data_IF_099541978710
#
_entry.id   IF_099541978710
#
_cell.length_a   1.000
_cell.length_b   1.000
_cell.length_c   1.000
_cell.angle_alpha   90.00
_cell.angle_beta   90.00
_cell.angle_gamma   90.00
#
_symmetry.space_group_name_H-M   'P 1'
#
loop_
_entity.id
_entity.type
_entity.pdbx_description
1 polymer ?
#
# COMPACT_ATOMS: atom_id res chain seq x y z
N UNK A 1 31.03 1.01 -42.56
CA UNK A 1 31.31 1.14 -41.71
C UNK A 1 30.97 2.97 -41.43
N UNK A 2 29.36 3.54 -41.58
CA UNK A 2 29.55 4.63 -41.38
C UNK A 2 30.02 4.91 -39.67
N UNK A 3 30.91 5.92 -39.89
CA UNK A 3 31.31 6.65 -38.54
C UNK A 3 30.17 7.23 -37.86
N UNK A 4 29.73 7.10 -36.57
CA UNK A 4 28.99 7.65 -35.49
C UNK A 4 29.81 8.88 -35.33
N UNK A 5 29.11 10.22 -34.72
CA UNK A 5 29.52 11.26 -34.68
C UNK A 5 29.14 11.79 -33.11
N UNK A 6 29.48 12.41 -32.46
CA UNK A 6 29.23 12.77 -31.25
C UNK A 6 29.05 14.53 -31.16
N UNK A 7 27.87 14.98 -30.50
CA UNK A 7 27.72 16.14 -30.54
C UNK A 7 27.81 16.84 -29.71
N UNK A 8 28.80 18.06 -29.53
CA UNK A 8 29.03 18.71 -27.87
C UNK A 8 28.50 19.74 -27.80
N UNK A 9 27.59 20.10 -26.71
CA UNK A 9 26.91 21.51 -26.44
C UNK A 9 25.17 21.55 -27.10
N UNK A 10 24.99 20.56 -27.75
CA UNK A 10 24.04 20.48 -28.42
C UNK A 10 22.65 19.25 -28.54
N UNK A 11 21.36 19.38 -27.98
CA UNK A 11 20.72 20.40 -27.75
C UNK A 11 20.64 21.06 -26.42
N UNK A 12 20.45 22.50 -26.47
CA UNK A 12 20.23 23.09 -25.26
C UNK A 12 19.12 23.61 -25.39
N UNK A 13 17.65 24.12 -26.14
CA UNK A 13 16.95 24.09 -26.53
C UNK A 13 15.75 23.35 -26.99
N UNK A 14 14.66 23.27 -26.45
CA UNK A 14 13.67 22.38 -27.03
C UNK A 14 13.35 23.01 -28.47
N UNK A 15 13.61 23.83 -28.89
CA UNK A 15 13.54 24.24 -30.70
C UNK A 15 14.64 23.29 -31.19
N UNK A 16 15.81 23.23 -30.44
CA UNK A 16 17.36 22.40 -31.18
C UNK A 16 16.47 21.13 -30.84
N UNK A 17 15.78 20.28 -29.80
CA UNK A 17 15.47 19.23 -30.04
C UNK A 17 14.41 18.98 -31.23
N UNK A 18 13.43 20.04 -31.27
CA UNK A 18 12.30 19.83 -32.72
C UNK A 18 12.96 19.70 -34.01
N UNK A 19 13.87 20.30 -34.17
CA UNK A 19 15.12 20.30 -35.23
C UNK A 19 15.75 19.20 -35.81
N UNK A 20 16.06 18.48 -34.43
CA UNK A 20 17.18 17.17 -34.67
C UNK A 20 15.84 16.18 -34.97
N UNK A 21 14.70 16.20 -34.69
CA UNK A 21 13.62 15.22 -34.65
C UNK A 21 13.31 15.14 -36.38
N UNK A 22 13.01 16.49 -36.46
CA UNK A 22 12.78 16.96 -37.88
C UNK A 22 13.80 16.53 -39.09
N UNK A 23 15.19 16.12 -38.75
CA UNK A 23 16.27 16.22 -39.44
C UNK A 23 16.31 14.72 -39.11
N UNK A 24 15.39 14.05 -38.39
CA UNK A 24 15.78 12.60 -37.93
C UNK A 24 16.78 12.40 -37.53
N UNK A 25 17.60 12.98 -36.76
CA UNK A 25 19.04 12.95 -35.93
C UNK A 25 18.43 12.41 -34.69
N UNK A 26 18.47 11.45 -34.25
CA UNK A 26 18.59 10.78 -33.06
C UNK A 26 19.38 10.32 -31.96
N UNK A 27 19.96 11.54 -30.81
CA UNK A 27 21.50 10.62 -30.29
C UNK A 27 20.85 9.13 -29.78
N UNK A 28 22.03 8.09 -29.75
CA UNK A 28 21.85 6.90 -29.33
C UNK A 28 21.94 7.25 -27.64
N UNK A 29 22.75 8.04 -27.55
CA UNK A 29 23.15 7.83 -25.91
C UNK A 29 23.35 9.05 -25.32
N UNK A 30 22.83 10.07 -24.32
CA UNK A 30 22.85 11.26 -24.69
C UNK A 30 24.15 11.84 -22.78
N UNK A 31 24.73 12.15 -22.58
CA UNK A 31 25.88 12.08 -21.06
C UNK A 31 25.72 13.47 -20.80
N UNK A 32 25.34 13.20 -19.76
CA UNK A 32 24.70 14.84 -18.90
C UNK A 32 26.02 15.01 -17.41
N UNK A 33 27.08 16.01 -17.92
CA UNK A 33 27.70 16.10 -16.64
C UNK A 33 27.61 16.54 -15.64
N UNK A 34 26.70 15.83 -14.50
CA UNK A 34 26.50 16.56 -13.67
C UNK A 34 27.12 17.15 -12.73
N UNK A 35 27.43 18.67 -12.32
CA UNK A 35 28.74 19.12 -11.28
C UNK A 35 27.01 20.48 -10.84
N UNK A 36 27.84 20.30 -9.06
CA UNK A 36 27.04 21.78 -8.25
C UNK A 36 27.59 22.87 -9.33
N UNK A 37 26.54 23.92 -9.64
CA UNK A 37 27.16 25.37 -9.71
C UNK A 37 28.41 25.79 -9.24
N UNK A 38 28.27 25.88 -7.71
CA UNK A 38 29.68 26.22 -7.18
C UNK A 38 31.10 25.86 -7.76
N UNK A 39 31.20 24.68 -7.83
CA UNK A 39 32.52 23.77 -8.32
C UNK A 39 32.24 23.93 -9.84
N UNK A 40 31.40 24.39 -10.29
CA UNK A 40 31.63 24.47 -12.24
C UNK A 40 32.38 26.00 -12.27
N UNK A 41 31.75 26.82 -11.66
CA UNK A 41 32.88 28.52 -10.77
C UNK A 41 33.82 28.06 -10.83
N UNK A 42 34.19 27.59 -9.94
CA UNK A 42 35.85 27.39 -9.10
C UNK A 42 36.54 26.57 -10.50
N UNK A 43 36.27 25.50 -10.74
CA UNK A 43 36.82 24.85 -12.01
C UNK A 43 37.21 26.22 -13.17
N UNK A 44 36.29 26.33 -13.17
CA UNK A 44 36.10 27.82 -14.69
C UNK A 44 37.15 29.15 -14.10
N UNK A 45 37.23 29.39 -13.15
CA UNK A 45 38.14 30.31 -12.49
C UNK A 45 39.84 29.73 -12.35
N UNK A 46 39.84 28.41 -11.71
CA UNK A 46 41.14 27.83 -12.23
C UNK A 46 41.63 27.61 -13.61
N UNK A 47 40.75 27.32 -14.43
CA UNK A 47 40.81 27.54 -16.34
C UNK A 47 41.69 28.27 -16.14
N UNK A 48 40.75 30.03 -15.83
CA UNK A 48 41.49 31.07 -16.67
C UNK A 48 42.74 31.33 -16.09
N UNK A 49 43.19 30.97 -14.90
CA UNK A 49 44.62 31.19 -14.74
C UNK A 49 46.19 30.11 -15.02
N UNK A 50 45.23 29.40 -15.88
CA UNK A 50 45.47 27.97 -16.30
C UNK A 50 46.98 28.59 -17.74
N UNK A 51 47.70 28.38 -17.65
CA UNK A 51 48.89 28.36 -18.93
C UNK A 51 48.63 27.72 -20.17
N UNK A 52 47.55 26.61 -20.37
CA UNK A 52 47.35 25.92 -21.36
C UNK A 52 46.19 26.72 -21.96
N UNK A 53 46.26 27.80 -22.01
CA UNK A 53 44.82 29.14 -22.62
C UNK A 53 44.91 29.14 -24.05
N UNK A 54 43.39 29.07 -24.58
CA UNK A 54 43.73 29.33 -26.25
C UNK A 54 44.12 30.60 -26.79
N UNK A 55 44.76 30.70 -27.88
CA UNK A 55 45.60 32.07 -27.93
C UNK A 55 44.13 32.94 -28.22
N UNK A 56 43.09 32.49 -28.80
CA UNK A 56 41.84 33.37 -28.88
C UNK A 56 41.07 33.86 -27.64
N UNK A 57 40.22 35.19 -27.73
CA UNK A 57 39.32 35.45 -26.43
C UNK A 57 38.04 34.43 -26.06
N UNK A 58 38.25 33.55 -24.78
CA UNK A 58 37.02 32.81 -24.33
C UNK A 58 35.79 33.54 -23.25
N UNK A 59 34.53 33.20 -24.05
CA UNK A 59 33.40 33.90 -23.15
C UNK A 59 33.04 32.89 -21.61
N UNK A 60 34.27 33.22 -20.84
CA UNK A 60 34.76 32.67 -19.29
C UNK A 60 34.64 33.60 -18.21
N UNK A 61 34.25 34.92 -18.86
CA UNK A 61 33.52 35.71 -17.48
C UNK A 61 32.39 35.19 -16.70
N UNK A 62 32.74 35.47 -15.57
CA UNK A 62 31.66 35.09 -13.79
C UNK A 62 30.10 35.53 -14.53
N UNK A 63 30.44 36.78 -15.07
CA UNK A 63 28.60 37.31 -15.29
C UNK A 63 27.92 36.33 -16.76
N UNK A 64 29.01 35.60 -17.84
CA UNK A 64 28.99 34.78 -19.00
C UNK A 64 28.09 33.78 -18.45
N UNK A 65 29.07 33.34 -17.43
CA UNK A 65 29.05 31.57 -16.66
C UNK A 65 28.14 31.60 -16.12
N UNK A 66 27.50 32.82 -15.22
CA UNK A 66 26.23 32.93 -14.34
C UNK A 66 24.88 33.25 -15.11
N UNK A 67 25.26 33.72 -16.56
CA UNK A 67 23.80 33.22 -17.54
C UNK A 67 23.80 32.32 -18.37
N UNK A 68 25.30 31.27 -18.49
CA UNK A 68 25.10 30.32 -19.29
C UNK A 68 24.36 29.43 -18.59
N UNK A 69 24.68 29.17 -17.26
CA UNK A 69 24.33 28.38 -16.06
C UNK A 69 23.05 28.03 -15.79
N UNK A 70 22.64 29.95 -15.86
CA UNK A 70 20.98 30.18 -15.74
C UNK A 70 19.87 29.51 -16.61
N UNK A 71 20.30 29.76 -17.80
CA UNK A 71 19.92 29.07 -19.38
C UNK A 71 19.72 27.77 -19.28
N UNK A 72 21.00 27.22 -19.19
CA UNK A 72 20.99 25.59 -18.82
C UNK A 72 19.87 24.54 -18.08
N UNK A 73 19.82 25.46 -16.44
CA UNK A 73 19.09 25.43 -15.85
C UNK A 73 17.45 25.63 -16.15
N UNK A 74 17.16 26.47 -16.83
CA UNK A 74 15.97 26.63 -16.93
C UNK A 74 15.12 25.30 -18.31
N UNK A 75 16.37 24.82 -19.16
CA UNK A 75 15.56 24.15 -20.00
C UNK A 75 16.28 22.59 -19.78
N UNK A 76 17.18 22.19 -19.06
CA UNK A 76 17.52 20.96 -18.91
C UNK A 76 17.27 19.82 -18.85
N UNK A 77 16.24 20.47 -18.08
CA UNK A 77 15.33 19.40 -17.18
C UNK A 77 13.96 18.93 -17.95
N UNK A 78 13.72 19.85 -18.73
CA UNK A 78 12.48 20.06 -19.65
C UNK A 78 12.97 19.21 -20.96
N UNK A 79 14.41 18.77 -20.97
CA UNK A 79 15.22 18.09 -22.47
C UNK A 79 15.10 16.48 -21.96
N UNK A 80 15.67 16.83 -20.83
CA UNK A 80 15.83 15.49 -20.09
C UNK A 80 14.79 14.54 -19.99
N UNK A 81 13.92 14.92 -19.36
CA UNK A 81 12.67 14.45 -18.99
C UNK A 81 11.80 14.05 -20.74
N UNK A 82 12.48 14.95 -21.63
CA UNK A 82 12.07 14.33 -23.11
C UNK A 82 12.26 12.95 -23.71
N UNK A 83 13.42 13.10 -23.74
CA UNK A 83 14.49 12.06 -24.04
C UNK A 83 14.51 10.79 -22.81
N UNK A 84 14.54 11.05 -22.13
CA UNK A 84 14.28 9.44 -20.77
C UNK A 84 12.39 9.15 -20.88
N UNK A 85 11.55 9.96 -21.39
CA UNK A 85 10.32 9.70 -21.94
C UNK A 85 10.50 8.56 -23.32
N UNK A 86 10.46 9.42 -24.07
CA UNK A 86 10.62 8.97 -25.59
C UNK A 86 11.82 8.13 -26.19
N UNK A 87 13.15 8.22 -25.40
CA UNK A 87 14.16 7.04 -26.30
C UNK A 87 14.85 6.58 -25.62
N UNK A 88 14.37 6.14 -23.65
CA UNK A 88 15.32 5.88 -22.75
C UNK A 88 16.55 6.14 -22.68
N UNK A 89 17.29 7.19 -23.53
CA UNK A 89 18.67 7.11 -23.77
C UNK A 89 19.89 8.19 -23.21
N UNK A 90 19.17 8.83 -21.79
CA UNK A 90 20.05 9.78 -20.73
C UNK A 90 20.36 9.02 -19.92
N UNK A 91 21.88 9.20 -19.70
CA UNK A 91 22.78 8.97 -18.68
C UNK A 91 23.52 10.14 -18.01
N UNK A 92 23.18 10.16 -16.96
CA UNK A 92 23.98 11.07 -15.60
C UNK A 92 25.39 10.43 -15.44
N UNK A 93 26.24 11.45 -15.35
CA UNK A 93 27.72 11.15 -15.10
C UNK A 93 27.91 11.87 -13.83
N UNK A 94 28.32 11.32 -12.95
CA UNK A 94 28.93 12.97 -11.62
C UNK A 94 30.57 13.25 -12.38
N UNK A 95 30.25 14.27 -12.66
CA UNK A 95 31.30 15.26 -13.16
C UNK A 95 32.31 15.87 -12.41
N UNK A 96 32.22 15.49 -10.91
CA UNK A 96 32.93 15.80 -9.81
C UNK A 96 33.96 15.56 -9.71
N UNK A 97 34.10 13.68 -10.16
CA UNK A 97 35.07 12.75 -10.34
C UNK A 97 36.39 13.32 -11.45
N UNK A 98 37.54 12.55 -11.34
CA UNK A 98 38.26 12.69 -12.15
C UNK A 98 38.25 12.84 -13.92
N UNK A 99 38.69 13.16 -14.59
CA UNK A 99 38.96 12.97 -15.91
C UNK A 99 38.87 11.64 -16.43
N UNK A 100 39.93 10.77 -16.03
CA UNK A 100 40.12 9.49 -16.18
C UNK A 100 38.81 8.96 -15.96
N UNK A 101 38.07 8.65 -14.59
CA UNK A 101 37.22 8.34 -13.96
C UNK A 101 35.62 8.37 -15.28
N UNK A 102 35.55 9.52 -15.59
CA UNK A 102 34.53 10.34 -16.14
C UNK A 102 34.51 9.31 -17.87
N UNK A 103 36.15 9.78 -18.48
CA UNK A 103 36.41 8.96 -19.52
C UNK A 103 35.88 7.84 -19.74
N UNK A 104 35.97 6.72 -18.56
CA UNK A 104 36.22 5.31 -18.69
C UNK A 104 35.19 4.66 -18.67
N UNK A 105 33.99 5.63 -17.63
CA UNK A 105 32.54 5.57 -17.05
C UNK A 105 31.59 5.75 -18.78
N UNK A 106 32.32 6.66 -19.12
CA UNK A 106 31.22 6.82 -20.78
C UNK A 106 31.69 5.95 -21.62
N UNK A 107 33.58 4.84 -21.71
CA UNK A 107 33.59 4.27 -23.13
C UNK A 107 33.12 3.08 -22.44
N UNK A 108 32.43 3.13 -21.04
CA UNK A 108 31.57 1.57 -20.69
C UNK A 108 30.68 1.78 -21.55
N UNK A 109 29.61 2.81 -21.36
CA UNK A 109 28.25 2.75 -21.44
C UNK A 109 28.53 3.08 -23.18
N UNK A 110 29.13 3.38 -23.65
CA UNK A 110 29.28 3.33 -25.36
C UNK A 110 29.76 2.11 -25.84
N UNK A 111 30.77 1.18 -25.51
CA UNK A 111 30.76 -0.12 -25.42
C UNK A 111 29.53 -1.31 -25.43
N UNK A 112 28.62 -0.61 -24.41
CA UNK A 112 27.55 -1.76 -24.20
C UNK A 112 26.73 -1.48 -25.29
N UNK A 113 26.47 -0.31 -25.47
CA UNK A 113 25.04 0.49 -26.76
C UNK A 113 26.02 0.07 -27.93
N UNK A 114 27.37 -0.06 -28.25
CA UNK A 114 27.54 -0.30 -29.60
C UNK A 114 27.60 -1.88 -30.57
N UNK A 115 27.86 -2.69 -28.66
CA UNK A 115 27.77 -4.26 -28.82
C UNK A 115 26.29 -4.55 -28.73
N UNK A 116 25.27 -3.91 -28.20
CA UNK A 116 23.92 -3.67 -28.26
C UNK A 116 23.24 -3.87 -30.00
N UNK A 117 24.23 -3.14 -30.14
CA UNK A 117 23.15 -2.27 -31.49
C UNK A 117 23.95 -3.19 -32.70
N UNK A 118 25.31 -3.81 -32.68
CA UNK A 118 25.84 -4.75 -33.65
C UNK A 118 25.00 -6.34 -33.36
N UNK A 119 24.69 -7.00 -32.50
CA UNK A 119 24.13 -8.35 -31.49
C UNK A 119 22.61 -7.94 -32.28
N UNK A 120 22.24 -6.65 -32.30
CA UNK A 120 20.97 -6.62 -32.53
C UNK A 120 20.71 -6.64 -34.73
N UNK A 121 21.45 -5.71 -35.26
CA UNK A 121 21.97 -6.08 -36.68
C UNK A 121 22.02 -7.67 -36.94
N UNK A 122 22.96 -7.89 -36.09
CA UNK A 122 23.82 -9.72 -36.59
C UNK A 122 22.49 -10.58 -36.61
N UNK A 123 21.76 -10.15 -35.59
CA UNK A 123 20.38 -11.37 -35.32
C UNK A 123 19.26 -11.11 -36.08
N UNK A 124 18.80 -9.49 -36.25
CA UNK A 124 17.88 -9.45 -37.64
C UNK A 124 18.33 -9.91 -38.74
N UNK A 125 19.30 -9.39 -39.21
CA UNK A 125 20.32 -9.75 -40.50
C UNK A 125 19.98 -11.99 -40.72
N UNK A 126 20.15 -12.60 -39.65
CA UNK A 126 20.19 -14.41 -39.50
C UNK A 126 18.81 -14.51 -39.38
N UNK A 127 17.76 -13.53 -39.21
CA UNK A 127 16.13 -13.98 -39.46
C UNK A 127 16.10 -14.35 -37.49
N UNK A 128 17.07 -14.02 -36.80
CA UNK A 128 16.20 -14.62 -35.17
C UNK A 128 16.17 -13.40 -34.28
N UNK A 129 15.38 -13.49 -33.18
CA UNK A 129 14.71 -12.41 -32.58
C UNK A 129 16.19 -11.77 -31.56
N UNK A 130 15.84 -10.42 -31.69
CA UNK A 130 17.16 -9.79 -31.12
C UNK A 130 16.23 -8.51 -30.15
N UNK A 131 17.05 -8.03 -28.91
CA UNK A 131 16.73 -7.50 -27.79
C UNK A 131 16.79 -6.44 -28.22
N UNK A 132 15.67 -5.63 -27.81
CA UNK A 132 15.72 -3.93 -28.18
C UNK A 132 15.85 -3.18 -27.21
N UNK A 133 16.15 -3.65 -26.36
CA UNK A 133 16.82 -2.25 -25.20
C UNK A 133 17.63 -1.67 -25.58
N UNK A 134 17.74 -0.60 -25.16
CA UNK A 134 18.84 0.83 -25.50
C UNK A 134 18.71 0.86 -26.94
N UNK A 135 17.77 0.55 -28.05
CA UNK A 135 17.85 1.11 -29.12
C UNK A 135 17.07 2.69 -29.73
N UNK A 136 16.49 2.78 -28.55
CA UNK A 136 16.21 4.17 -28.52
C UNK A 136 14.75 4.25 -29.37
N UNK A 137 13.86 3.77 -29.25
CA UNK A 137 12.51 3.13 -29.96
C UNK A 137 11.40 3.97 -29.26
N UNK A 138 10.85 4.96 -29.64
CA UNK A 138 9.56 5.26 -28.98
C UNK A 138 8.21 4.86 -28.75
N UNK A 139 7.82 5.69 -27.50
CA UNK A 139 6.66 4.82 -27.37
C UNK A 139 5.57 4.14 -28.40
N UNK A 140 5.68 5.80 -29.33
CA UNK A 140 4.68 5.66 -30.55
C UNK A 140 5.15 4.44 -31.54
N UNK A 141 6.49 4.22 -31.91
CA UNK A 141 6.76 3.14 -32.67
C UNK A 141 6.76 1.74 -32.18
N UNK A 142 6.73 1.70 -30.98
CA UNK A 142 6.55 0.12 -30.31
C UNK A 142 4.80 0.06 -30.40
N UNK A 143 3.94 0.92 -30.32
CA UNK A 143 2.70 1.04 -30.16
C UNK A 143 2.17 0.59 -31.49
N UNK A 144 2.69 1.31 -32.32
CA UNK A 144 2.51 0.94 -34.12
C UNK A 144 2.79 -0.27 -34.73
N UNK A 145 4.20 -1.12 -33.87
CA UNK A 145 5.15 -2.24 -34.10
C UNK A 145 4.51 -3.84 -33.43
N UNK A 146 3.82 -3.35 -32.51
CA UNK A 146 3.52 -4.36 -31.37
C UNK A 146 2.71 -5.83 -31.95
N UNK A 147 3.71 -7.09 -31.85
CA UNK A 147 2.86 -8.17 -32.66
C UNK A 147 1.37 -8.68 -32.24
N UNK A 148 1.20 -9.90 -32.57
CA UNK A 148 -0.40 -10.67 -32.38
C UNK A 148 -0.51 -10.12 -30.74
N UNK A 149 0.57 -10.89 -29.42
CA UNK A 149 0.16 -10.49 -28.34
C UNK A 149 -0.20 -8.94 -27.60
N UNK A 150 0.47 -8.19 -28.49
CA UNK A 150 0.31 -6.34 -28.18
C UNK A 150 1.41 -6.29 -26.66
N UNK A 151 0.60 -5.88 -25.30
CA UNK A 151 1.28 -5.52 -24.40
C UNK A 151 1.81 -6.83 -23.56
N UNK A 152 0.70 -8.21 -23.86
CA UNK A 152 0.73 -9.54 -23.10
C UNK A 152 2.22 -10.13 -23.22
N UNK A 153 2.83 -10.52 -22.44
CA UNK A 153 3.92 -11.83 -22.55
C UNK A 153 3.63 -13.07 -23.68
N UNK A 154 4.11 -13.16 -24.29
CA UNK A 154 3.82 -14.83 -25.09
C UNK A 154 4.29 -16.18 -24.81
N UNK A 155 5.51 -15.27 -24.39
CA UNK A 155 5.93 -16.77 -23.54
C UNK A 155 5.28 -17.35 -22.45
N UNK A 156 5.04 -16.44 -21.16
CA UNK A 156 3.83 -16.79 -20.25
C UNK A 156 2.71 -17.08 -20.78
N UNK A 157 2.19 -16.63 -21.60
CA UNK A 157 1.13 -17.50 -21.90
C UNK A 157 1.35 -19.04 -22.58
N UNK A 158 1.83 -18.64 -23.58
CA UNK A 158 2.53 -20.41 -23.87
C UNK A 158 2.95 -21.62 -22.88
N UNK A 159 4.02 -21.17 -22.43
CA UNK A 159 4.04 -22.30 -21.15
C UNK A 159 3.37 -22.43 -19.81
N UNK A 160 2.59 -21.34 -19.40
CA UNK A 160 2.30 -21.17 -17.90
C UNK A 160 0.73 -21.11 -18.70
N UNK A 161 0.30 -20.56 -19.71
CA UNK A 161 -1.21 -20.39 -19.84
C UNK A 161 -1.89 -18.90 -19.16
N UNK A 162 -0.81 -17.98 -18.66
CA UNK A 162 -0.59 -16.86 -18.04
C UNK A 162 -1.05 -15.28 -18.39
N UNK A 163 -1.71 -14.79 -18.32
CA UNK A 163 -1.51 -13.66 -18.86
C UNK A 163 -1.27 -12.27 -18.16
N UNK A 164 0.15 -12.11 -18.75
CA UNK A 164 1.23 -10.88 -17.95
C UNK A 164 0.69 -9.87 -18.80
N UNK A 165 0.26 -8.81 -18.42
CA UNK A 165 0.53 -7.61 -19.00
C UNK A 165 1.51 -6.91 -18.59
N UNK A 166 2.19 -6.47 -19.14
CA UNK A 166 3.48 -5.75 -19.69
C UNK A 166 3.72 -4.35 -19.74
N UNK A 167 2.11 -3.72 -19.94
CA UNK A 167 1.62 -2.12 -20.23
C UNK A 167 2.30 -1.15 -19.00
N UNK A 168 2.42 -2.19 -17.58
CA UNK A 168 2.91 -1.01 -16.42
C UNK A 168 4.62 -0.50 -17.01
N UNK A 169 4.82 -1.69 -16.96
CA UNK A 169 6.54 -1.18 -17.50
C UNK A 169 6.83 -0.17 -18.61
N UNK A 170 7.46 0.96 -18.73
CA UNK A 170 7.75 1.71 -19.59
C UNK A 170 8.96 1.12 -20.03
N UNK A 171 10.03 0.14 -18.93
CA UNK A 171 11.37 0.26 -19.60
C UNK A 171 11.23 -1.21 -20.98
N UNK A 172 11.94 -0.85 -21.60
CA UNK A 172 12.13 -1.68 -22.59
C UNK A 172 13.74 -3.26 -22.31
N UNK A 173 13.64 -2.94 -21.74
CA UNK A 173 14.49 -3.96 -21.56
C UNK A 173 14.10 -5.56 -21.44
N UNK A 174 12.61 -5.76 -21.12
CA UNK A 174 12.52 -7.15 -21.35
C UNK A 174 11.59 -7.04 -23.28
N UNK A 175 12.06 -6.29 -23.62
CA UNK A 175 11.56 -6.32 -24.99
C UNK A 175 12.45 -6.43 -26.51
N UNK A 176 11.61 -7.15 -27.23
CA UNK A 176 12.75 -8.29 -28.21
C UNK A 176 12.17 -7.56 -29.87
N UNK A 177 12.39 -7.78 -30.69
CA UNK A 177 12.02 -7.47 -32.19
C UNK A 177 12.32 -9.14 -32.79
N UNK A 178 10.71 -9.65 -33.50
CA UNK A 178 11.06 -10.66 -34.25
C UNK A 178 10.56 -10.36 -35.61
N UNK A 179 10.84 -10.87 -37.02
CA UNK A 179 10.08 -10.54 -37.82
C UNK A 179 9.45 -9.04 -38.14
N UNK A 180 10.42 -7.85 -37.54
CA UNK A 180 10.05 -6.90 -37.79
C UNK A 180 8.31 -6.36 -36.55
N UNK A 181 7.92 -6.92 -35.54
CA UNK A 181 7.04 -7.00 -34.34
C UNK A 181 7.98 -7.50 -33.37
N UNK A 182 6.83 -6.29 -32.33
CA UNK A 182 7.46 -6.15 -31.23
C UNK A 182 6.93 -6.82 -30.14
N UNK A 183 7.57 -7.66 -29.30
CA UNK A 183 7.02 -8.17 -28.14
C UNK A 183 7.43 -7.81 -26.66
N UNK A 184 7.23 -7.98 -25.49
CA UNK A 184 7.35 -7.24 -23.95
C UNK A 184 7.31 -8.72 -23.50
N UNK A 185 8.60 -9.09 -22.68
CA UNK A 185 8.08 -10.42 -21.21
C UNK A 185 8.26 -9.97 -20.32
N UNK A 186 7.84 -10.95 -19.34
CA UNK A 186 7.28 -10.37 -17.61
C UNK A 186 8.82 -10.44 -17.26
N UNK A 187 9.44 -11.10 -17.71
CA UNK A 187 11.08 -10.87 -16.82
C UNK A 187 11.90 -11.35 -18.50
N UNK A 188 13.09 -11.02 -17.82
CA UNK A 188 14.57 -11.63 -18.25
C UNK A 188 14.86 -13.03 -18.42
N UNK A 189 14.04 -14.10 -17.69
CA UNK A 189 13.67 -15.87 -18.04
C UNK A 189 13.07 -15.82 -19.06
N UNK A 190 11.81 -15.04 -19.19
CA UNK A 190 11.39 -15.26 -20.36
C UNK A 190 11.71 -14.54 -21.55
N UNK A 191 12.55 -13.48 -21.55
CA UNK A 191 13.62 -12.88 -22.95
C UNK A 191 14.02 -13.91 -23.05
N UNK A 192 14.79 -14.66 -22.66
CA UNK A 192 16.34 -15.43 -22.99
C UNK A 192 15.85 -16.64 -23.79
N UNK A 193 14.16 -16.82 -23.41
CA UNK A 193 13.58 -18.10 -23.66
C UNK A 193 13.29 -17.63 -25.59
N UNK A 194 12.32 -16.49 -24.97
CA UNK A 194 12.34 -15.99 -26.40
C UNK A 194 13.31 -15.49 -27.38
N UNK A 195 14.62 -15.35 -26.98
CA UNK A 195 15.51 -15.04 -28.05
C UNK A 195 16.02 -16.24 -28.43
N UNK A 196 16.08 -17.50 -27.84
CA UNK A 196 16.43 -18.49 -28.12
C UNK A 196 15.59 -19.36 -29.61
N UNK A 197 14.29 -19.34 -29.27
CA UNK A 197 13.46 -20.01 -29.91
C UNK A 197 12.01 -19.06 -30.19
N UNK A 198 12.04 -18.03 -30.71
CA UNK A 198 10.94 -17.22 -31.18
C UNK A 198 9.72 -17.75 -31.87
N UNK A 199 10.09 -18.63 -32.63
CA UNK A 199 9.00 -19.58 -33.46
C UNK A 199 7.79 -19.53 -32.62
N UNK A 200 8.52 -20.94 -32.25
CA UNK A 200 7.11 -21.49 -30.78
C UNK A 200 6.39 -20.19 -29.70
N UNK A 201 6.62 -19.32 -29.64
CA UNK A 201 5.87 -18.76 -29.12
C UNK A 201 4.95 -17.53 -29.68
N UNK A 202 5.09 -17.20 -31.66
CA UNK A 202 4.24 -16.36 -32.27
C UNK A 202 3.92 -17.27 -33.20
N UNK A 203 2.78 -16.75 -33.41
CA UNK A 203 1.75 -17.39 -34.88
C UNK A 203 2.81 -17.64 -35.95
N UNK A 204 2.62 -18.54 -36.50
CA UNK A 204 1.39 -19.60 -36.45
C UNK A 204 1.60 -20.87 -35.41
N UNK A 205 2.70 -21.07 -34.70
CA UNK A 205 3.27 -22.23 -33.96
C UNK A 205 3.30 -21.86 -32.28
N UNK A 206 2.84 -20.42 -32.21
CA UNK A 206 2.21 -20.22 -30.75
C UNK A 206 0.93 -21.15 -30.02
N UNK A 207 0.94 -21.70 -29.10
CA UNK A 207 0.14 -23.07 -28.41
C UNK A 207 -0.94 -22.02 -28.30
N UNK A 208 -1.08 -21.05 -28.23
CA UNK A 208 -2.68 -20.35 -27.57
C UNK A 208 -2.33 -18.82 -28.61
N UNK A 209 -3.49 -18.29 -28.90
CA UNK A 209 -3.42 -17.35 -29.19
C UNK A 209 -3.78 -15.63 -28.38
N UNK A 210 -3.43 -15.17 -28.69
CA UNK A 210 -3.93 -13.72 -27.63
C UNK A 210 -5.55 -13.95 -27.55
N UNK A 211 -6.43 -14.29 -26.62
CA UNK A 211 -7.74 -13.91 -26.01
C UNK A 211 -7.90 -12.87 -26.63
N UNK A 212 -9.21 -12.22 -27.63
CA UNK A 212 -10.18 -11.43 -27.82
C UNK A 212 -10.08 -10.50 -26.77
N UNK A 213 -10.27 -9.01 -26.90
CA UNK A 213 -10.37 -7.90 -26.03
C UNK A 213 -11.29 -8.08 -24.72
N UNK A 214 -12.63 -8.50 -25.40
CA UNK A 214 -13.73 -8.47 -24.52
C UNK A 214 -13.51 -10.43 -23.86
N UNK A 215 -12.48 -11.35 -23.91
CA UNK A 215 -12.35 -12.11 -22.99
C UNK A 215 -10.58 -11.52 -22.23
N UNK A 216 -10.20 -10.29 -22.33
CA UNK A 216 -8.97 -9.81 -21.54
C UNK A 216 -9.65 -9.25 -19.99
N UNK A 217 -9.03 -9.33 -18.62
CA UNK A 217 -9.50 -8.77 -17.83
C UNK A 217 -8.78 -7.50 -18.22
N UNK A 218 -9.64 -6.23 -17.57
CA UNK A 218 -9.41 -5.24 -17.17
C UNK A 218 -9.38 -4.52 -15.95
N UNK A 219 -8.53 -4.13 -14.95
CA UNK A 219 -8.72 -3.37 -13.83
C UNK A 219 -9.76 -2.33 -13.71
N UNK A 220 -10.74 -2.05 -12.86
CA UNK A 220 -11.11 -0.70 -12.65
C UNK A 220 -11.29 0.01 -11.28
N UNK A 221 -11.19 1.31 -11.66
CA UNK A 221 -11.40 1.80 -10.16
C UNK A 221 -13.15 1.84 -9.60
N UNK A 222 -12.94 2.43 -8.36
CA UNK A 222 -14.02 2.44 -7.57
C UNK A 222 -14.80 3.17 -8.58
N UNK A 223 -14.42 4.58 -9.21
CA UNK A 223 -15.64 5.60 -9.47
C UNK A 223 -15.50 5.24 -11.23
N UNK A 224 -15.18 3.97 -11.71
CA UNK A 224 -15.65 3.77 -12.95
C UNK A 224 -16.98 2.23 -12.59
N UNK A 225 -16.49 1.52 -11.23
CA UNK A 225 -17.60 0.93 -10.51
C UNK A 225 -19.20 0.91 -10.18
N UNK A 226 -19.01 2.03 -9.48
CA UNK A 226 -20.14 2.87 -9.35
C UNK A 226 -20.75 3.29 -10.41
N UNK A 227 -20.35 3.95 -11.66
CA UNK A 227 -20.67 4.24 -13.04
C UNK A 227 -21.22 3.28 -13.45
N UNK A 228 -21.00 1.87 -13.72
CA UNK A 228 -21.50 0.93 -14.11
C UNK A 228 -22.92 0.20 -13.17
N UNK A 229 -23.61 1.15 -11.98
CA UNK A 229 -24.32 1.02 -11.64
C UNK A 229 -25.67 1.36 -12.84
N UNK A 230 -26.96 -0.16 -13.17
CA UNK A 230 -27.38 -0.90 -11.85
C UNK A 230 -26.72 -1.93 -12.10
N UNK A 231 -25.31 -2.52 -13.02
CA UNK A 231 -24.86 -4.04 -12.72
C UNK A 231 -24.29 -4.19 -11.90
N UNK A 232 -24.69 -5.09 -11.60
CA UNK A 232 -24.38 -5.94 -9.81
C UNK A 232 -22.88 -6.59 -10.13
N UNK A 233 -22.02 -6.97 -9.18
CA UNK A 233 -20.83 -7.62 -8.60
C UNK A 233 -21.11 -9.29 -9.07
N UNK A 234 -20.97 -9.78 -9.95
CA UNK A 234 -20.60 -11.10 -10.11
C UNK A 234 -20.48 -11.98 -8.68
N UNK A 235 -20.51 -13.02 -8.68
CA UNK A 235 -20.79 -13.67 -6.97
C UNK A 235 -21.34 -12.98 -6.22
N UNK A 236 -21.95 -11.66 -6.78
CA UNK A 236 -22.99 -11.22 -5.21
C UNK A 236 -21.63 -10.47 -4.30
N UNK A 237 -20.30 -10.21 -5.00
CA UNK A 237 -19.43 -9.36 -4.78
C UNK A 237 -18.15 -10.33 -3.32
N UNK A 238 -18.82 -11.44 -3.61
CA UNK A 238 -17.69 -12.32 -2.79
C UNK A 238 -16.61 -12.76 -4.29
N UNK A 239 -15.15 -12.87 -3.12
CA UNK A 239 -13.76 -12.93 -4.05
C UNK A 239 -14.11 -14.09 -4.65
N UNK A 240 -13.83 -14.69 -5.88
CA UNK A 240 -13.73 -15.90 -6.42
C UNK A 240 -12.27 -16.42 -6.20
N UNK A 241 -11.00 -15.59 -6.15
CA UNK A 241 -9.84 -16.34 -5.82
C UNK A 241 -9.81 -16.72 -4.60
N UNK A 242 -10.08 -16.42 -3.58
CA UNK A 242 -10.26 -16.28 -2.07
C UNK A 242 -11.56 -17.95 -2.05
N UNK A 243 -12.39 -18.24 -2.96
CA UNK A 243 -13.12 -19.19 -3.02
C UNK A 243 -12.64 -20.64 -3.27
N UNK A 244 -12.47 -20.57 -4.82
CA UNK A 244 -11.66 -21.59 -5.62
C UNK A 244 -10.31 -22.01 -4.70
N UNK A 245 -9.54 -20.87 -4.38
CA UNK A 245 -8.13 -21.28 -3.73
C UNK A 245 -8.45 -21.98 -2.25
N UNK A 246 -9.22 -21.88 -1.48
CA UNK A 246 -10.16 -22.25 -0.20
C UNK A 246 -10.52 -23.19 -0.45
N UNK A 247 -11.05 -24.27 -1.71
CA UNK A 247 -11.26 -25.50 -1.85
C UNK A 247 -12.75 -25.20 -1.52
N UNK A 248 -13.59 -24.09 -2.24
CA UNK A 248 -14.85 -23.84 -1.70
C UNK A 248 -15.40 -23.73 -0.74
N UNK A 249 -14.98 -23.78 0.39
CA UNK A 249 -15.15 -23.86 1.50
C UNK A 249 -15.99 -22.65 2.22
N UNK A 250 -17.05 -22.61 3.09
CA UNK A 250 -17.47 -22.07 3.74
C UNK A 250 -17.11 -20.68 4.31
N UNK A 251 -15.43 -20.71 5.25
CA UNK A 251 -15.08 -19.93 5.67
C UNK A 251 -14.18 -19.36 4.48
N UNK A 252 -14.11 -19.47 3.23
CA UNK A 252 -13.36 -18.67 2.05
C UNK A 252 -14.58 -17.86 1.23
N UNK A 253 -15.43 -17.67 1.74
CA UNK A 253 -16.67 -16.74 1.24
C UNK A 253 -16.15 -15.12 1.65
N UNK A 254 -15.51 -15.25 1.47
CA UNK A 254 -15.13 -13.48 1.68
C UNK A 254 -15.59 -11.97 0.53
N UNK A 255 -15.82 -11.29 1.74
CA UNK A 255 -16.30 -10.14 0.56
C UNK A 255 -15.11 -9.85 -0.08
N UNK A 256 -15.21 -8.94 -0.97
CA UNK A 256 -14.50 -8.12 -1.67
C UNK A 256 -14.32 -6.73 -1.50
N UNK A 257 -13.17 -5.93 -1.99
CA UNK A 257 -13.47 -4.73 -1.71
C UNK A 257 -13.07 -3.54 -2.76
N UNK A 258 -14.50 -3.19 -3.13
CA UNK A 258 -14.86 -2.33 -4.63
C UNK A 258 -13.65 -1.76 -5.23
N UNK A 259 -12.36 -1.19 -4.60
CA UNK A 259 -11.05 -0.72 -4.90
C UNK A 259 -10.09 -1.59 -5.69
N UNK A 260 -10.32 -3.03 -5.60
CA UNK A 260 -9.95 -4.03 -5.98
C UNK A 260 -11.08 -4.84 -7.33
N UNK A 261 -11.91 -4.03 -8.30
CA UNK A 261 -12.53 -4.78 -9.11
C UNK A 261 -12.20 -5.26 -10.49
N UNK A 262 -12.13 -5.85 -11.54
CA UNK A 262 -11.59 -6.34 -12.44
C UNK A 262 -12.53 -6.34 -13.36
N UNK A 263 -12.86 -5.92 -14.67
CA UNK A 263 -14.26 -6.34 -15.91
C UNK A 263 -14.14 -7.50 -16.32
N UNK A 264 -14.24 -8.37 -16.83
CA UNK A 264 -13.78 -9.61 -17.66
C UNK A 264 -15.34 -10.20 -18.35
N UNK A 265 -15.93 -10.94 -18.99
CA UNK A 265 -16.54 -10.98 -19.99
C UNK A 265 -17.87 -10.27 -20.00
N UNK A 266 -17.80 -8.43 -19.85
CA UNK A 266 -18.74 -7.67 -19.01
C UNK A 266 -19.55 -7.65 -18.19
N UNK A 267 -19.03 -8.68 -17.13
CA UNK A 267 -19.36 -8.75 -16.04
C UNK A 267 -17.97 -8.03 -14.76
N UNK A 268 -18.19 -7.52 -13.41
CA UNK A 268 -17.65 -7.31 -12.47
C UNK A 268 -17.04 -7.86 -11.69
N UNK A 269 -15.81 -8.51 -11.33
CA UNK A 269 -15.60 -9.64 -10.24
C UNK A 269 -15.01 -8.17 -9.18
N UNK A 270 -14.67 -8.57 -7.91
CA UNK A 270 -14.34 -8.10 -7.00
C UNK A 270 -13.90 -8.71 -5.94
N UNK A 271 -12.59 -8.63 -5.48
CA UNK A 271 -11.52 -9.00 -4.58
C UNK A 271 -11.20 -8.62 -3.24
N UNK A 272 -10.95 -9.34 -2.53
CA UNK A 272 -10.61 -8.91 -0.91
C UNK A 272 -8.87 -8.33 -0.93
N UNK A 273 -8.09 -8.33 -1.56
CA UNK A 273 -6.77 -7.68 -1.56
C UNK A 273 -6.26 -7.51 -3.12
N UNK A 274 -5.08 -7.03 -3.50
CA UNK A 274 -4.87 -6.52 -4.86
C UNK A 274 -3.78 -7.63 -5.12
N UNK A 275 -3.41 -8.92 -4.48
CA UNK A 275 -2.66 -9.93 -4.55
C UNK A 275 -3.61 -11.24 -5.14
N UNK A 276 -5.11 -11.09 -4.43
CA UNK A 276 -5.76 -12.33 -5.53
C UNK A 276 -6.37 -11.30 -6.71
N UNK A 277 -6.78 -10.46 -7.07
CA UNK A 277 -6.64 -9.05 -7.89
C UNK A 277 -5.22 -9.82 -8.97
N UNK A 278 -4.50 -9.31 -8.97
CA UNK A 278 -3.70 -10.11 -9.92
C UNK A 278 -3.60 -11.32 -9.99
N UNK A 279 -3.75 -12.20 -9.32
CA UNK A 279 -3.73 -13.77 -9.77
C UNK A 279 -5.35 -13.89 -10.10
N UNK A 280 -6.48 -13.45 -10.29
CA UNK A 280 -7.47 -13.51 -11.32
C UNK A 280 -6.93 -12.75 -12.67
N UNK A 281 -5.97 -11.31 -12.83
CA UNK A 281 -5.96 -10.86 -14.48
C UNK A 281 -4.79 -11.86 -14.86
N UNK A 282 -4.17 -12.33 -14.10
CA UNK A 282 -3.20 -13.94 -14.79
C UNK A 282 -3.97 -14.88 -15.23
N UNK A 283 -4.66 -15.59 -14.72
CA UNK A 283 -5.70 -16.64 -14.87
C UNK A 283 -7.32 -16.85 -14.56
N UNK A 284 -7.58 -15.27 -15.73
CA UNK A 284 -8.91 -15.48 -15.35
C UNK A 284 -9.75 -16.59 -15.63
N UNK A 285 -10.09 -17.69 -16.58
CA UNK A 285 -9.98 -18.61 -17.39
C UNK A 285 -11.12 -19.17 -15.99
N UNK A 286 -9.54 -20.02 -15.00
CA UNK A 286 -9.40 -20.92 -13.92
C UNK A 286 -11.00 -19.92 -12.87
N UNK A 287 -11.42 -18.96 -12.70
CA UNK A 287 -11.65 -18.30 -11.78
C UNK A 287 -13.32 -17.41 -11.92
N UNK A 288 -13.42 -17.32 -13.48
CA UNK A 288 -14.88 -16.75 -14.48
C UNK A 288 -15.86 -17.88 -14.04
N UNK A 289 -15.98 -18.49 -13.78
CA UNK A 289 -17.35 -19.37 -13.72
C UNK A 289 -17.62 -20.44 -12.69
N UNK A 290 -17.14 -19.72 -11.33
CA UNK A 290 -17.93 -20.34 -10.37
C UNK A 290 -19.17 -19.98 -9.85
N UNK A 291 -19.93 -21.22 -9.09
CA UNK A 291 -21.13 -20.96 -8.93
C UNK A 291 -20.89 -21.49 -7.23
N UNK A 292 -22.09 -20.33 -6.68
CA UNK A 292 -21.77 -19.84 -5.35
C UNK A 292 -22.63 -20.89 -4.77
N UNK A 293 -22.52 -21.44 -3.79
CA UNK A 293 -23.03 -22.56 -3.14
C UNK A 293 -24.51 -22.25 -2.31
N UNK A 294 -25.61 -22.80 -1.99
CA UNK A 294 -27.11 -22.38 -1.75
C UNK A 294 -27.23 -21.54 -0.09
N UNK A 295 -26.04 -21.85 0.52
CA UNK A 295 -25.63 -21.30 2.07
C UNK A 295 -24.35 -19.93 1.78
N UNK A 296 -24.64 -18.98 1.97
CA UNK A 296 -24.03 -18.13 2.03
C UNK A 296 -23.91 -17.87 3.62
N UNK A 297 -23.11 -16.97 3.69
CA UNK A 297 -22.86 -16.43 4.98
C UNK A 297 -23.53 -14.81 5.54
N UNK A 298 -24.15 -14.97 6.51
CA UNK A 298 -24.57 -13.81 6.73
C UNK A 298 -24.47 -12.55 6.33
N UNK A 299 -24.55 -11.38 6.46
CA UNK A 299 -24.04 -10.47 6.11
C UNK A 299 -24.42 -9.75 7.22
N UNK A 300 -23.04 -9.15 7.53
CA UNK A 300 -22.64 -8.64 8.84
C UNK A 300 -23.10 -6.82 8.77
N UNK A 301 -24.71 -6.61 8.54
CA UNK A 301 -24.89 -5.55 9.13
C UNK A 301 -24.74 -5.35 10.47
N UNK A 302 -24.24 -3.60 10.34
CA UNK A 302 -24.20 -3.67 11.94
C UNK A 302 -25.91 -3.11 12.18
N UNK A 303 -26.29 -4.23 13.49
CA UNK A 303 -27.53 -3.65 14.00
C UNK A 303 -27.62 -2.48 15.26
N UNK A 304 -28.28 -2.12 14.99
CA UNK A 304 -28.28 -0.77 15.61
C UNK A 304 -28.69 -1.59 17.16
N UNK A 305 -27.85 -1.36 18.15
CA UNK A 305 -28.48 -1.99 19.70
C UNK A 305 -29.67 -1.79 20.21
N UNK A 306 -30.32 -0.19 20.08
CA UNK A 306 -31.88 0.02 20.22
C UNK A 306 -33.35 -0.82 19.32
N UNK A 307 -32.38 -1.67 18.09
CA UNK A 307 -33.27 -1.89 17.13
C UNK A 307 -33.44 -3.79 17.78
N UNK A 308 -32.53 -4.17 18.73
CA UNK A 308 -32.86 -5.47 19.34
C UNK A 308 -34.03 -5.36 19.87
N UNK A 309 -34.97 -6.65 20.38
CA UNK A 309 -35.73 -7.15 21.11
C UNK A 309 -35.34 -7.01 22.62
N UNK A 310 -36.41 -6.23 23.42
CA UNK A 310 -36.07 -6.40 24.61
C UNK A 310 -35.16 -7.33 25.39
N UNK A 311 -35.07 -8.13 25.15
CA UNK A 311 -34.14 -9.48 26.26
C UNK A 311 -32.73 -9.42 25.65
N UNK A 312 -32.11 -9.14 23.86
CA UNK A 312 -31.37 -8.88 23.45
C UNK A 312 -30.43 -7.53 23.14
N UNK A 313 -31.29 -6.71 24.06
CA UNK A 313 -30.97 -5.10 24.27
C UNK A 313 -30.63 -5.24 25.76
N UNK A 314 -31.25 -6.22 26.85
CA UNK A 314 -30.46 -6.19 28.15
C UNK A 314 -29.40 -6.61 28.06
N UNK A 315 -29.81 -7.70 27.17
CA UNK A 315 -28.33 -8.88 27.20
C UNK A 315 -26.78 -8.24 26.70
N UNK A 316 -27.06 -7.84 25.83
CA UNK A 316 -25.77 -7.03 24.96
C UNK A 316 -25.96 -5.52 25.45
N UNK A 317 -26.51 -5.10 26.24
CA UNK A 317 -26.74 -3.68 26.65
C UNK A 317 -25.99 -3.73 28.74
N UNK A 318 -26.65 -4.36 29.25
CA UNK A 318 -26.60 -4.53 30.34
C UNK A 318 -25.74 -5.43 31.42
N UNK A 319 -25.99 -6.95 30.75
CA UNK A 319 -25.72 -7.87 30.90
C UNK A 319 -24.34 -7.91 31.67
N UNK A 320 -23.18 -7.51 31.10
CA UNK A 320 -21.86 -7.92 31.26
C UNK A 320 -21.82 -6.88 32.44
N UNK A 321 -22.04 -5.31 32.89
CA UNK A 321 -22.67 -4.54 34.06
C UNK A 321 -23.13 -5.41 35.48
N UNK A 322 -24.07 -5.76 35.53
CA UNK A 322 -24.86 -6.94 36.21
C UNK A 322 -24.17 -7.80 36.40
N UNK A 323 -23.74 -8.89 35.98
CA UNK A 323 -22.68 -9.64 36.36
C UNK A 323 -21.42 -9.23 36.85
N UNK A 324 -20.77 -8.21 36.52
CA UNK A 324 -19.92 -7.67 37.42
C UNK A 324 -20.37 -7.31 39.17
N UNK A 325 -21.39 -6.47 38.80
CA UNK A 325 -22.06 -5.73 40.41
C UNK A 325 -22.18 -7.44 41.07
N UNK A 326 -22.78 -8.15 40.32
CA UNK A 326 -23.57 -9.61 41.51
C UNK A 326 -22.36 -10.31 41.78
N UNK A 327 -21.50 -10.27 40.52
CA UNK A 327 -19.38 -11.06 41.33
C UNK A 327 -19.15 -10.76 42.40
N UNK A 328 -19.02 -8.90 42.01
CA UNK A 328 -18.24 -8.40 43.52
C UNK A 328 -19.25 -8.50 44.75
N UNK A 329 -20.76 -8.57 44.82
CA UNK A 329 -21.58 -8.70 45.24
C UNK A 329 -21.57 -9.97 46.51
N UNK A 330 -21.34 -11.12 45.46
CA UNK A 330 -21.05 -12.73 45.79
C UNK A 330 -19.84 -13.03 46.75
N UNK A 331 -18.93 -12.43 45.81
CA UNK A 331 -17.40 -12.19 46.64
C UNK A 331 -17.62 -11.71 48.21
N UNK A 332 -17.85 -10.81 48.34
CA UNK A 332 -18.00 -9.55 49.33
C UNK A 332 -19.01 -10.22 50.24
N UNK A 333 -19.92 -10.41 49.54
CA UNK A 333 -21.05 -10.81 50.89
C UNK A 333 -21.82 -10.02 51.94
N UNK A 334 -21.71 -8.17 51.37
CA UNK A 334 -21.84 -7.33 52.20
C UNK A 334 -23.36 -7.29 53.00
N UNK A 335 -22.78 -6.85 54.30
CA UNK A 335 -23.96 -6.96 55.54
C UNK A 335 -23.44 -5.31 56.19
N UNK A 336 -24.43 -4.96 55.95
CA UNK A 336 -24.25 -3.13 56.33
C UNK A 336 -25.31 -3.56 57.79
N UNK A 337 -24.89 -3.10 58.88
CA UNK A 337 -25.72 -2.54 60.01
C UNK A 337 -26.79 -2.43 60.00
N UNK A 338 -27.55 -2.91 60.61
CA UNK A 338 -29.37 -2.61 60.75
C UNK A 338 -30.09 -2.69 59.62
N UNK A 339 -30.00 -2.91 58.51
CA UNK A 339 -30.46 -3.18 56.98
C UNK A 339 -30.40 -5.01 56.88
N UNK A 340 -31.63 -5.43 56.29
CA UNK A 340 -31.27 -6.54 55.62
C UNK A 340 -30.40 -6.94 54.59
N UNK A 341 -30.05 -8.24 54.50
CA UNK A 341 -28.94 -8.91 53.75
C UNK A 341 -29.34 -8.43 52.13
N UNK A 342 -30.49 -8.06 51.39
CA UNK A 342 -31.24 -8.28 50.52
C UNK A 342 -31.29 -6.73 50.14
N UNK A 343 -31.59 -5.91 50.93
CA UNK A 343 -31.24 -4.26 51.11
C UNK A 343 -30.11 -3.89 50.32
N UNK A 344 -28.70 -4.34 51.66
CA UNK A 344 -27.76 -3.79 51.49
C UNK A 344 -27.30 -4.23 49.88
N UNK A 345 -27.39 -5.57 49.23
CA UNK A 345 -27.25 -6.26 48.06
C UNK A 345 -27.81 -5.12 47.07
N UNK A 346 -28.99 -4.90 47.12
CA UNK A 346 -29.53 -4.40 45.98
C UNK A 346 -29.22 -3.01 46.22
N UNK A 347 -28.57 -2.10 47.23
CA UNK A 347 -27.97 -0.89 47.21
C UNK A 347 -26.13 -0.85 46.69
N UNK A 348 -25.73 -1.87 47.16
CA UNK A 348 -24.57 -2.05 46.70
C UNK A 348 -24.42 -2.30 45.18
N UNK A 349 -25.57 -2.94 44.29
CA UNK A 349 -25.34 -3.25 43.01
C UNK A 349 -25.83 -1.85 42.27
N UNK A 350 -26.81 -1.33 43.13
CA UNK A 350 -26.88 -0.10 42.17
C UNK A 350 -26.16 1.33 41.94
N UNK A 351 -25.07 1.57 43.64
CA UNK A 351 -23.77 2.54 43.78
C UNK A 351 -22.89 1.89 42.72
N UNK A 352 -22.68 0.03 42.48
CA UNK A 352 -21.70 -0.16 41.67
C UNK A 352 -22.26 0.19 39.97
N UNK A 353 -23.17 0.11 39.34
CA UNK A 353 -23.81 0.34 38.49
C UNK A 353 -23.49 2.06 37.81
N UNK A 354 -24.17 2.77 38.68
CA UNK A 354 -23.71 4.51 39.02
C UNK A 354 -22.00 4.51 38.80
N UNK A 355 -21.12 4.19 39.36
CA UNK A 355 -20.10 4.20 39.62
C UNK A 355 -19.16 3.83 38.39
N UNK A 356 -19.49 3.03 37.39
CA UNK A 356 -19.20 2.10 36.34
C UNK A 356 -19.67 2.38 34.77
N UNK A 357 -20.43 3.40 35.10
CA UNK A 357 -21.56 3.72 34.35
C UNK A 357 -20.68 4.83 33.28
N UNK A 358 -20.06 3.98 31.77
CA UNK A 358 -18.97 5.39 31.11
C UNK A 358 -19.93 6.70 30.37
N UNK A 359 -21.02 6.42 30.87
CA UNK A 359 -22.06 7.36 29.89
C UNK A 359 -22.05 8.48 30.76
N UNK A 360 -22.16 8.39 32.22
CA UNK A 360 -22.49 9.17 33.82
C UNK A 360 -20.78 10.32 33.85
N UNK A 361 -21.63 11.18 34.44
CA UNK A 361 -20.90 12.46 34.41
C UNK A 361 -19.68 11.91 35.39
N UNK A 362 -18.23 12.61 35.03
CA UNK A 362 -16.99 12.46 35.79
C UNK A 362 -17.07 12.53 37.39
N UNK A 363 -17.99 13.63 37.79
CA UNK A 363 -18.28 13.77 39.21
C UNK A 363 -19.07 13.11 39.88
N UNK A 364 -19.79 12.68 39.10
CA UNK A 364 -21.26 11.51 39.93
C UNK A 364 -20.31 9.98 39.78
N UNK A 365 -19.80 9.60 38.91
CA UNK A 365 -18.57 8.53 38.92
C UNK A 365 -17.92 8.59 39.89
N UNK A 366 -17.46 9.82 40.57
CA UNK A 366 -16.44 9.82 41.58
C UNK A 366 -17.22 9.80 42.38
N UNK A 367 -17.80 10.36 43.02
CA UNK A 367 -18.96 10.71 44.09
C UNK A 367 -19.81 8.86 44.48
N UNK A 368 -19.81 8.03 43.24
CA UNK A 368 -20.58 6.84 43.68
C UNK A 368 -19.27 5.88 43.67
N UNK A 369 -17.84 5.93 43.09
CA UNK A 369 -16.96 5.19 43.81
C UNK A 369 -16.36 5.79 45.13
N UNK A 370 -16.59 6.74 45.78
CA UNK A 370 -16.31 6.89 47.23
C UNK A 370 -17.77 6.29 47.76
N UNK A 371 -18.93 6.60 47.74
CA UNK A 371 -20.00 5.67 48.32
C UNK A 371 -19.67 4.19 48.38
N UNK A 372 -19.28 3.33 47.05
CA UNK A 372 -19.33 2.21 47.38
C UNK A 372 -17.97 1.83 48.25
N UNK A 373 -16.83 2.71 48.21
CA UNK A 373 -15.49 2.34 48.94
C UNK A 373 -16.35 2.44 50.75
N UNK A 374 -17.09 3.65 51.00
CA UNK A 374 -17.54 3.80 52.13
C UNK A 374 -18.62 2.57 52.16
N UNK A 375 -19.46 2.17 51.77
CA UNK A 375 -20.35 1.22 51.99
C UNK A 375 -19.56 0.28 52.34
N UNK A 376 -18.21 -0.36 51.90
CA UNK A 376 -17.29 -1.75 52.01
C UNK A 376 -16.62 -1.59 53.07
N UNK A 377 -16.09 -0.61 53.50
CA UNK A 377 -16.00 -0.15 54.99
C UNK A 377 -17.24 -0.40 56.08
N UNK A 378 -18.00 0.20 55.78
CA UNK A 378 -19.05 -0.36 56.74
C UNK A 378 -19.79 -1.45 57.05
N UNK A 379 -19.37 -2.43 55.91
CA UNK A 379 -19.79 -3.64 56.02
C UNK A 379 -18.97 -4.18 56.78
N UNK A 380 -17.50 -3.92 56.70
CA UNK A 380 -16.63 -4.65 57.59
C UNK A 380 -16.75 -4.41 59.30
N UNK A 381 -17.77 -3.55 59.66
CA UNK A 381 -18.16 -3.61 61.18
C UNK A 381 -18.43 -3.89 61.59
N UNK A 382 -19.60 -5.32 61.24
CA UNK A 382 -20.05 -6.27 61.82
C UNK A 382 -19.35 -7.64 62.26
N UNK A 383 -18.38 -7.96 61.03
CA UNK A 383 -17.24 -8.66 61.39
C UNK A 383 -16.15 -8.36 62.32
N UNK A 384 -15.81 -7.25 62.56
CA UNK A 384 -14.50 -6.15 63.36
C UNK A 384 -15.14 -6.00 64.48
N UNK A 385 -16.28 -6.10 64.86
CA UNK A 385 -16.88 -5.60 66.06
C UNK A 385 -17.30 -6.77 66.66
N UNK A 386 -17.96 -7.53 65.69
CA UNK A 386 -17.72 -9.65 66.43
C UNK A 386 -16.57 -10.50 66.80
N UNK A 387 -15.68 -9.58 66.54
CA UNK A 387 -14.07 -10.51 66.60
C UNK A 387 -13.78 -9.30 67.70
N UNK A 388 -13.84 -7.98 67.76
CA UNK A 388 -12.52 -7.79 68.77
C UNK A 388 -13.37 -6.90 70.01
N UNK A 389 -14.72 -7.22 70.13
CA UNK A 389 -15.93 -6.64 71.28
C UNK A 389 -15.32 -7.55 72.07
N UNK A 390 -15.03 -7.58 73.79
CA UNK A 390 -14.58 -8.22 74.73
C UNK A 390 -16.03 -8.37 75.25
N UNK A 391 -16.29 -9.98 75.87
CA UNK A 391 -17.58 -9.87 76.90
C UNK A 391 -17.84 -9.16 78.30
N UNK A 392 -16.61 -8.91 78.12
CA UNK A 392 -16.48 -7.87 79.74
C UNK A 392 -15.98 -6.86 79.24
N UNK A 393 -16.78 -5.50 79.98
CA UNK A 393 -15.80 -4.04 80.16
C UNK A 393 -14.57 -3.79 79.77
N UNK A 394 -14.03 -3.42 79.07
CA UNK A 394 -12.63 -3.20 78.64
C UNK A 394 -12.44 -1.49 78.73
N UNK A 395 -12.02 -1.17 79.54
CA UNK A 395 -11.62 0.51 79.86
C UNK A 395 -10.99 1.20 78.45
N UNK A 396 -11.41 2.25 77.90
CA UNK A 396 -10.74 2.94 76.59
C UNK A 396 -9.79 2.87 76.44
N UNK A 397 -8.51 2.87 77.42
CA UNK A 397 -7.05 2.95 77.51
C UNK A 397 -6.22 1.62 76.91
N UNK A 398 -7.30 0.50 77.10
CA UNK A 398 -6.89 -0.78 76.55
C UNK A 398 -7.57 -1.47 75.27
N UNK A 399 -8.69 -0.77 74.91
CA UNK A 399 -9.05 -0.90 73.40
C UNK A 399 -8.14 -1.01 72.28
N UNK A 400 -8.34 -1.86 71.15
CA UNK A 400 -7.44 -1.49 70.08
C UNK A 400 -7.44 0.11 69.30
N UNK A 401 -6.68 0.04 68.87
CA UNK A 401 -6.93 1.85 68.61
C UNK A 401 -7.65 2.02 67.27
N UNK A 402 -8.61 3.08 67.00
CA UNK A 402 -9.66 3.14 66.70
C UNK A 402 -11.13 2.44 67.10
N UNK A 403 -10.77 1.75 67.55
CA UNK A 403 -12.40 0.74 68.10
C UNK A 403 -13.20 2.08 68.59
N UNK A 404 -13.11 2.53 69.37
CA UNK A 404 -14.47 3.89 69.61
C UNK A 404 -14.64 4.20 68.22
N UNK A 405 -14.02 4.67 67.87
CA UNK A 405 -14.36 5.55 66.67
C UNK A 405 -15.25 4.70 65.72
N UNK A 406 -15.19 3.54 64.99
CA UNK A 406 -15.37 2.17 64.27
C UNK A 406 -16.92 1.77 65.21
N UNK A 407 -16.60 1.77 66.82
CA UNK A 407 -17.97 1.51 67.71
C UNK A 407 -19.21 2.51 67.54
N UNK A 408 -18.84 3.91 67.19
CA UNK A 408 -19.83 5.19 67.36
C UNK A 408 -19.94 5.36 65.47
N UNK A 409 -19.24 5.11 64.60
CA UNK A 409 -20.06 5.12 63.25
C UNK A 409 -20.51 3.48 63.13
N UNK A 410 -20.69 2.59 63.58
CA UNK A 410 -21.73 1.58 63.96
C UNK A 410 -22.67 2.13 64.01
N UNK A 411 -22.98 2.71 65.50
CA UNK A 411 -24.27 3.47 66.15
C UNK A 411 -24.69 4.32 65.31
N UNK A 412 -23.78 5.29 64.38
CA UNK A 412 -24.88 6.38 64.12
C UNK A 412 -25.39 5.42 62.98
N UNK A 413 -25.09 4.45 61.73
CA UNK A 413 -25.43 3.76 60.91
C UNK A 413 -27.20 3.74 61.31
N UNK A 414 -27.28 3.20 62.83
CA UNK A 414 -28.56 3.13 63.12
C UNK A 414 -29.90 4.63 63.02
N UNK A 415 -29.37 5.53 62.92
CA UNK A 415 -30.19 6.55 62.29
C UNK A 415 -29.94 7.42 61.05
N UNK A 416 -28.90 6.82 60.14
CA UNK A 416 -28.92 7.20 59.42
C UNK A 416 -29.43 6.30 57.96
N UNK A 417 -30.45 6.79 57.77
CA UNK A 417 -31.57 5.90 56.61
C UNK A 417 -30.87 6.12 55.32
N UNK A 418 -30.58 5.09 54.93
CA UNK A 418 -29.19 5.28 53.75
C UNK A 418 -30.08 6.04 52.59
N UNK A 419 -30.12 7.44 52.00
CA UNK A 419 -30.83 7.69 50.67
C UNK A 419 -30.93 6.94 49.52
N UNK A 420 -31.52 6.15 49.90
CA UNK A 420 -31.71 5.99 48.32
C UNK A 420 -31.88 6.30 46.82
N UNK A 421 -31.45 5.83 46.57
CA UNK A 421 -31.02 7.25 44.98
C UNK A 421 -31.29 6.86 43.47
#
# INVERSE_FOLDING_TARGET
MSTGVVIDGYPVTRKQVKLLESARIIPVKIFELEMDAKEVFRRALSDKESTNRPSYPVHDSSQILAIKNSCYKQHIDAIRTYYKKEHQNWCMVDATQSKWWIWNKVLQEVQVVVKEIQIYLERIKEGKAASIADLCITPEELQGRLGEFGQYCPVSLAEKGELVDCSSTASLQFAAEFRGHYYKMASQEELEKFLSRPEVYVPPLAPYPLPPPDMLPKRLTAAEVKALFPKSAEMQGYCPVTYLDGKQRYEALVPGNIEYSVMYQDKVYVFETEEKLLKFMRLPEKYWNLKLPRKLPPKKEPILLTALPMAGYLEQGVATSLIKALNEVGCLKPKLPFLSVKRTALLFVACHLKAHNPRGSAQGRRAYRQKLAELREHCELVPYLGREMPSDYTEPHRRPPGFDLKLRTFFSLKDARPAFP
#
